data_IF_603508904614
#
_entry.id   IF_603508904614
#
_cell.length_a   1.000
_cell.length_b   1.000
_cell.length_c   1.000
_cell.angle_alpha   90.00
_cell.angle_beta   90.00
_cell.angle_gamma   90.00
#
_symmetry.space_group_name_H-M   'P 1'
#
loop_
_entity.id
_entity.type
_entity.pdbx_description
1 polymer ?
#
# COMPACT_ATOMS: atom_id res chain seq x y z
N UNK A 1 -31.83 -20.18 0.50
CA UNK A 1 -32.07 -19.89 1.66
C UNK A 1 -31.13 -20.07 2.88
N UNK A 2 -29.99 -19.05 3.44
CA UNK A 2 -29.35 -19.09 4.55
C UNK A 2 -28.37 -20.43 4.47
N UNK A 3 -26.78 -20.30 4.65
CA UNK A 3 -26.20 -19.35 4.74
C UNK A 3 -25.40 -19.98 5.72
N UNK A 4 -24.17 -19.82 5.65
CA UNK A 4 -23.02 -19.99 6.74
C UNK A 4 -22.02 -19.24 6.48
N UNK A 5 -21.58 -18.18 7.52
CA UNK A 5 -20.32 -17.35 7.24
C UNK A 5 -19.48 -18.02 8.11
N UNK A 6 -18.14 -18.59 7.57
CA UNK A 6 -16.96 -18.90 7.58
C UNK A 6 -15.78 -17.80 7.16
N UNK A 7 -15.52 -16.85 7.87
CA UNK A 7 -13.99 -15.88 7.47
C UNK A 7 -14.10 -14.53 8.57
N UNK A 8 -14.39 -15.47 9.80
CA UNK A 8 -14.10 -14.12 10.60
C UNK A 8 -13.36 -14.82 12.00
N UNK A 9 -12.62 -15.48 11.58
CA UNK A 9 -11.70 -15.96 12.84
C UNK A 9 -10.63 -16.33 12.64
N UNK A 10 -9.55 -15.49 12.64
CA UNK A 10 -8.14 -15.70 12.92
C UNK A 10 -7.36 -14.78 12.83
N UNK A 11 -6.57 -14.77 14.05
CA UNK A 11 -5.94 -13.02 14.11
C UNK A 11 -6.36 -12.53 15.98
N UNK A 12 -6.73 -13.03 16.53
CA UNK A 12 -6.56 -12.11 18.11
C UNK A 12 -5.91 -13.03 19.24
N UNK A 13 -4.61 -12.72 19.89
CA UNK A 13 -4.52 -13.29 20.73
C UNK A 13 -2.84 -12.31 21.11
N UNK A 14 -2.78 -11.77 22.67
CA UNK A 14 -2.90 -11.75 23.65
C UNK A 14 -2.02 -10.50 24.53
N UNK A 15 -2.68 -9.68 25.52
CA UNK A 15 -2.39 -9.02 26.60
C UNK A 15 -1.83 -7.78 26.99
N UNK A 16 -2.22 -7.11 27.43
CA UNK A 16 -1.90 -5.74 28.19
C UNK A 16 -0.70 -5.36 28.48
N UNK A 17 0.24 -4.41 28.15
CA UNK A 17 1.56 -3.66 28.04
C UNK A 17 1.87 -2.75 29.65
N UNK A 18 2.11 -3.87 30.65
CA UNK A 18 2.54 -2.92 32.08
C UNK A 18 3.87 -2.47 31.61
N UNK A 19 3.63 -0.79 31.42
CA UNK A 19 4.58 0.35 31.28
C UNK A 19 5.93 0.10 31.84
N UNK A 20 7.10 -0.29 31.32
CA UNK A 20 8.62 -0.37 31.86
C UNK A 20 9.33 0.81 31.48
N UNK A 21 9.53 1.98 32.04
CA UNK A 21 10.67 2.96 31.68
C UNK A 21 12.03 2.37 31.44
N UNK A 22 12.07 2.23 30.22
CA UNK A 22 13.86 2.90 30.04
C UNK A 22 13.94 3.61 28.47
N UNK A 23 13.85 4.87 29.23
CA UNK A 23 14.75 6.25 28.16
C UNK A 23 16.23 5.63 27.80
N UNK A 24 16.44 5.00 26.79
CA UNK A 24 18.34 6.06 26.24
C UNK A 24 17.69 5.46 24.95
N UNK A 25 18.55 7.23 24.17
CA UNK A 25 18.58 7.48 22.98
C UNK A 25 19.09 6.61 22.01
N UNK A 26 18.28 6.51 20.55
CA UNK A 26 19.25 6.92 19.68
C UNK A 26 20.04 7.59 19.43
N UNK A 27 21.13 7.08 18.64
CA UNK A 27 22.45 8.29 17.95
C UNK A 27 21.41 8.13 16.53
N UNK A 28 21.03 8.82 15.39
CA UNK A 28 20.63 8.95 14.50
C UNK A 28 22.42 8.55 13.54
N UNK A 29 21.70 7.01 12.71
CA UNK A 29 22.62 6.35 11.99
C UNK A 29 23.39 7.28 10.94
N UNK A 30 24.25 7.61 11.04
CA UNK A 30 25.45 8.67 9.84
C UNK A 30 26.05 7.65 8.56
N UNK A 31 25.03 7.25 8.22
CA UNK A 31 24.85 6.72 6.69
C UNK A 31 25.00 7.67 6.03
N UNK A 32 26.10 8.29 5.30
CA UNK A 32 25.92 9.52 4.22
C UNK A 32 24.84 9.25 3.04
N UNK A 33 24.27 10.37 3.04
CA UNK A 33 22.98 10.36 2.41
C UNK A 33 22.88 10.36 1.09
N UNK A 34 23.10 9.23 0.42
CA UNK A 34 23.23 8.01 -1.14
C UNK A 34 22.30 9.21 -1.64
N UNK A 35 22.30 9.80 -2.58
CA UNK A 35 21.63 10.87 -2.90
C UNK A 35 20.41 10.30 -3.58
N UNK A 36 18.77 10.96 -3.64
CA UNK A 36 17.93 9.81 -3.59
C UNK A 36 17.57 10.00 -5.06
N UNK A 37 17.56 8.46 -5.61
CA UNK A 37 17.66 7.77 -7.10
C UNK A 37 16.87 8.67 -7.65
N UNK A 38 17.34 8.55 -9.45
CA UNK A 38 16.08 9.17 -10.74
C UNK A 38 16.26 11.01 -10.88
N UNK A 39 16.38 10.95 -11.93
CA UNK A 39 16.64 12.35 -12.87
C UNK A 39 15.42 12.91 -13.37
N UNK A 40 15.67 14.06 -13.79
CA UNK A 40 14.76 14.87 -14.12
C UNK A 40 14.57 14.37 -15.81
N UNK A 41 14.00 13.60 -16.29
CA UNK A 41 13.96 13.52 -18.09
C UNK A 41 14.39 14.49 -18.73
N UNK A 42 15.17 14.18 -19.19
CA UNK A 42 15.55 15.31 -20.20
C UNK A 42 15.52 15.47 -21.64
N UNK A 43 14.72 16.33 -22.48
CA UNK A 43 14.30 16.43 -23.56
C UNK A 43 12.78 15.79 -23.18
N UNK A 44 11.74 15.94 -21.88
CA UNK A 44 10.78 15.88 -22.08
C UNK A 44 10.08 17.28 -20.93
N UNK A 45 8.93 17.45 -20.92
CA UNK A 45 8.02 18.30 -20.56
C UNK A 45 8.24 18.20 -19.06
N UNK A 46 7.82 19.24 -17.84
CA UNK A 46 8.44 18.85 -16.82
C UNK A 46 6.92 18.07 -15.87
N UNK A 47 7.77 17.24 -14.78
CA UNK A 47 6.97 16.54 -14.33
C UNK A 47 7.04 14.89 -14.91
N UNK A 48 8.05 14.41 -15.93
CA UNK A 48 8.21 13.59 -16.55
C UNK A 48 9.73 12.99 -15.41
N UNK A 49 9.88 11.72 -14.88
CA UNK A 49 10.55 11.36 -14.17
C UNK A 49 11.46 10.35 -14.57
N UNK A 50 12.76 10.10 -14.94
CA UNK A 50 13.69 8.84 -15.22
C UNK A 50 14.11 7.78 -14.46
N UNK A 51 13.52 6.89 -14.29
CA UNK A 51 13.45 5.76 -13.24
C UNK A 51 13.70 4.47 -14.35
N UNK A 52 13.31 3.03 -14.04
CA UNK A 52 13.48 1.90 -14.90
C UNK A 52 12.40 2.22 -16.76
N UNK A 53 12.12 3.02 -16.24
CA UNK A 53 10.66 4.51 -17.43
C UNK A 53 11.22 5.58 -17.26
N UNK A 54 10.40 6.21 -17.87
CA UNK A 54 10.16 7.48 -17.90
C UNK A 54 8.49 7.52 -17.77
N UNK A 55 8.55 8.31 -16.81
CA UNK A 55 7.00 7.87 -16.25
C UNK A 55 6.75 9.87 -15.92
N UNK A 56 5.27 10.21 -15.89
CA UNK A 56 4.80 11.24 -15.70
C UNK A 56 4.38 11.39 -14.20
N UNK A 57 5.26 11.07 -13.33
CA UNK A 57 4.94 11.02 -11.60
C UNK A 57 5.62 11.96 -10.46
N UNK A 58 5.57 12.04 -9.51
CA UNK A 58 6.16 12.91 -8.65
C UNK A 58 7.65 12.15 -8.25
N UNK A 59 7.34 10.62 -8.45
CA UNK A 59 8.58 9.50 -8.10
C UNK A 59 8.87 8.76 -9.02
N UNK A 60 10.25 8.68 -9.00
CA UNK A 60 10.57 7.30 -10.28
C UNK A 60 9.70 6.02 -10.35
N UNK A 61 9.70 5.52 -11.46
CA UNK A 61 9.03 4.00 -11.46
C UNK A 61 10.34 3.58 -11.30
N UNK A 62 10.88 2.54 -10.25
CA UNK A 62 12.40 1.71 -10.49
C UNK A 62 12.58 1.02 -9.58
N UNK A 63 13.31 0.18 -10.00
CA UNK A 63 13.64 -0.92 -8.38
C UNK A 63 14.41 -0.17 -7.48
N UNK A 64 14.26 -0.27 -6.28
CA UNK A 64 15.17 0.14 -5.15
C UNK A 64 16.31 -1.12 -4.61
N UNK A 65 17.25 -0.87 -4.44
CA UNK A 65 17.88 -1.95 -2.90
C UNK A 65 17.83 -1.37 -2.21
N UNK A 66 17.68 -2.44 -1.37
CA UNK A 66 18.00 -2.68 0.07
C UNK A 66 18.37 -0.80 0.79
N UNK A 67 19.75 -0.83 0.17
CA UNK A 67 20.59 0.30 0.80
C UNK A 67 19.69 1.57 0.19
N UNK A 68 19.36 1.57 -1.01
CA UNK A 68 18.61 3.00 -1.58
C UNK A 68 17.15 2.81 -0.68
N UNK A 69 16.56 2.19 -0.14
CA UNK A 69 15.47 1.83 0.62
C UNK A 69 15.33 2.97 2.11
N UNK A 70 16.13 2.82 2.92
CA UNK A 70 16.48 3.95 4.30
C UNK A 70 16.14 5.22 3.90
N UNK A 71 15.60 5.94 4.86
CA UNK A 71 15.10 7.17 4.57
C UNK A 71 14.30 7.90 3.77
N UNK A 72 13.74 6.51 2.72
CA UNK A 72 13.01 6.73 1.56
C UNK A 72 11.79 5.89 1.73
N UNK A 73 10.21 6.75 1.65
CA UNK A 73 9.02 6.33 1.08
C UNK A 73 8.49 6.89 0.09
N UNK A 74 8.96 6.37 -1.20
CA UNK A 74 8.45 7.04 -2.68
C UNK A 74 7.31 6.72 -2.66
N UNK A 75 6.83 5.37 -2.57
CA UNK A 75 5.55 4.88 -3.23
C UNK A 75 4.40 5.20 -1.86
N UNK A 76 3.82 6.08 -1.43
CA UNK A 76 2.64 6.79 -0.84
C UNK A 76 1.32 6.24 -1.59
N UNK A 77 0.81 5.58 -1.14
CA UNK A 77 -0.48 4.93 -1.93
C UNK A 77 -1.53 4.50 -1.10
N UNK A 78 -3.21 4.69 -1.60
CA UNK A 78 -3.96 4.66 -1.25
C UNK A 78 -4.69 3.25 -2.26
N UNK A 79 -4.94 2.15 -1.47
CA UNK A 79 -5.47 0.91 -2.02
C UNK A 79 -6.99 0.50 -2.15
N UNK A 80 -7.28 0.42 -3.00
CA UNK A 80 -8.97 0.27 -3.09
C UNK A 80 -9.52 1.26 -3.47
N UNK A 81 -9.21 2.75 -3.38
CA UNK A 81 -10.70 3.97 -3.19
C UNK A 81 -11.78 3.97 -4.41
N UNK A 82 -11.38 2.99 -5.27
CA UNK A 82 -12.23 3.03 -7.05
C UNK A 82 -13.74 2.60 -6.67
N UNK A 83 -14.42 3.62 -6.79
CA UNK A 83 -15.87 2.92 -6.57
C UNK A 83 -16.57 2.20 -7.47
N UNK A 84 -16.89 1.06 -7.20
CA UNK A 84 -17.64 0.23 -8.15
C UNK A 84 -18.97 -0.42 -7.70
N UNK A 85 -19.55 -1.84 -8.28
CA UNK A 85 -20.55 -2.50 -7.88
C UNK A 85 -21.17 -3.38 -8.87
N UNK A 86 -22.57 -3.52 -9.07
CA UNK A 86 -23.00 -4.55 -10.03
C UNK A 86 -23.17 -3.97 -11.09
N UNK A 87 -23.53 -2.83 -11.23
CA UNK A 87 -23.64 -1.50 -11.83
C UNK A 87 -22.69 -1.99 -13.30
N UNK A 88 -21.95 -1.09 -14.68
CA UNK A 88 -21.24 -0.60 -15.32
C UNK A 88 -20.62 0.10 -14.63
N UNK A 89 -19.25 0.12 -14.72
CA UNK A 89 -18.61 0.90 -14.04
C UNK A 89 -18.56 3.00 -14.63
N UNK A 90 -18.76 2.51 -16.01
CA UNK A 90 -19.05 4.19 -16.11
C UNK A 90 -20.36 5.23 -15.24
N UNK A 91 -20.85 4.32 -14.79
CA UNK A 91 -21.85 4.61 -13.81
C UNK A 91 -21.61 4.88 -12.65
N UNK A 92 -20.17 5.25 -12.25
CA UNK A 92 -19.71 5.68 -11.18
C UNK A 92 -18.27 6.25 -11.27
N UNK A 93 -18.16 6.95 -12.91
CA UNK A 93 -17.34 8.11 -13.48
C UNK A 93 -16.88 9.13 -12.87
N UNK A 94 -18.00 9.37 -12.53
CA UNK A 94 -18.05 10.82 -11.77
C UNK A 94 -17.21 10.62 -10.38
N UNK A 95 -18.15 9.73 -9.40
CA UNK A 95 -17.34 9.34 -8.06
C UNK A 95 -16.20 9.30 -8.20
N UNK A 96 -15.68 8.05 -9.00
CA UNK A 96 -14.13 7.71 -9.43
C UNK A 96 -13.00 8.84 -9.95
N UNK A 97 -13.83 9.64 -10.95
CA UNK A 97 -13.35 10.98 -11.38
C UNK A 97 -13.16 11.97 -9.98
N UNK A 98 -13.75 12.03 -9.02
CA UNK A 98 -13.52 13.00 -7.57
C UNK A 98 -12.77 12.26 -6.68
N UNK A 99 -12.88 10.92 -5.97
CA UNK A 99 -11.69 10.32 -5.46
C UNK A 99 -10.43 10.25 -5.88
N UNK A 100 -10.02 10.19 -7.37
CA UNK A 100 -8.67 10.03 -7.82
C UNK A 100 -8.35 11.66 -7.45
N UNK A 101 -9.17 12.54 -8.00
CA UNK A 101 -8.47 14.27 -7.92
C UNK A 101 -8.36 14.22 -6.33
N UNK A 102 -8.76 13.63 -5.27
CA UNK A 102 -9.00 14.10 -4.26
C UNK A 102 -7.68 13.73 -3.55
N UNK A 103 -7.87 12.06 -3.79
CA UNK A 103 -6.61 11.48 -3.40
C UNK A 103 -4.71 11.90 -3.98
N UNK A 104 -5.17 12.43 -5.19
CA UNK A 104 -4.32 12.61 -5.83
C UNK A 104 -3.37 14.00 -5.37
N UNK A 105 -3.74 14.60 -4.06
CA UNK A 105 -3.29 15.70 -3.60
C UNK A 105 -2.14 15.06 -3.10
N UNK A 106 -2.41 13.61 -2.30
CA UNK A 106 -1.42 13.08 -1.22
C UNK A 106 -0.72 12.37 -1.91
N UNK A 107 -1.07 11.56 -2.51
CA UNK A 107 -0.82 10.08 -3.28
C UNK A 107 -0.17 9.93 -4.45
N UNK A 108 0.95 9.33 -4.33
CA UNK A 108 2.19 9.29 -5.33
C UNK A 108 1.74 7.63 -6.16
N UNK A 109 0.68 6.85 -6.03
CA UNK A 109 0.44 5.84 -6.36
C UNK A 109 -1.19 5.52 -6.38
N UNK A 110 -1.94 4.94 -6.82
CA UNK A 110 -3.25 4.73 -6.74
C UNK A 110 -3.88 3.65 -7.46
N UNK A 111 -4.26 2.77 -6.61
CA UNK A 111 -4.90 1.46 -6.95
C UNK A 111 -6.05 1.38 -7.94
N UNK A 112 -6.60 1.05 -9.21
CA UNK A 112 -7.96 0.66 -9.64
C UNK A 112 -7.87 -1.01 -10.10
N UNK A 113 -9.54 -0.49 -9.95
CA UNK A 113 -10.11 -2.15 -10.79
C UNK A 113 -10.11 -2.48 -11.65
N UNK A 114 -9.12 -3.41 -12.61
CA UNK A 114 -9.82 -4.18 -13.93
C UNK A 114 -10.60 -5.32 -13.66
N UNK A 115 -11.62 -5.17 -12.52
CA UNK A 115 -11.82 -6.98 -12.01
C UNK A 115 -12.90 -7.47 -13.22
N UNK A 116 -13.61 -6.58 -14.20
CA UNK A 116 -13.98 -7.23 -15.16
C UNK A 116 -14.13 -6.59 -16.62
N UNK A 117 -14.26 -7.00 -17.69
CA UNK A 117 -13.33 -7.12 -19.09
C UNK A 117 -14.11 -5.82 -19.40
N UNK A 118 -15.27 -5.75 -19.59
CA UNK A 118 -16.00 -4.64 -20.18
C UNK A 118 -15.81 -3.21 -19.23
N UNK A 119 -15.00 -3.07 -18.18
CA UNK A 119 -14.36 -2.53 -17.54
C UNK A 119 -13.06 -1.45 -18.29
N UNK A 120 -12.82 -1.77 -19.62
CA UNK A 120 -11.48 -1.83 -19.50
C UNK A 120 -11.62 -0.65 -20.50
N UNK A 121 -12.96 0.28 -20.78
CA UNK A 121 -12.43 1.36 -21.44
C UNK A 121 -12.65 2.60 -20.89
N UNK A 122 -13.66 2.35 -19.65
CA UNK A 122 -13.60 3.13 -18.29
C UNK A 122 -12.01 2.97 -17.59
N UNK A 123 -11.42 1.58 -17.28
CA UNK A 123 -10.59 1.85 -16.75
C UNK A 123 -9.29 2.58 -17.32
N UNK A 124 -9.19 2.65 -18.70
CA UNK A 124 -8.25 3.73 -19.58
C UNK A 124 -8.71 5.39 -19.43
N UNK A 125 -10.23 5.32 -19.09
CA UNK A 125 -10.35 6.90 -19.08
C UNK A 125 -9.95 7.15 -17.65
N UNK A 126 -10.30 6.66 -16.34
CA UNK A 126 -9.54 6.83 -15.37
C UNK A 126 -8.19 6.77 -14.76
N UNK A 127 -7.56 5.70 -16.02
CA UNK A 127 -5.51 6.15 -15.58
C UNK A 127 -4.99 7.25 -16.85
N UNK A 128 -6.05 7.67 -17.35
CA UNK A 128 -6.08 9.36 -18.13
C UNK A 128 -6.03 10.30 -16.82
N UNK A 129 -6.74 10.39 -15.79
CA UNK A 129 -7.05 10.81 -14.60
C UNK A 129 -6.17 10.84 -14.02
N UNK A 130 -5.71 9.41 -13.19
CA UNK A 130 -4.41 9.20 -13.08
C UNK A 130 -3.24 10.28 -13.46
N UNK A 131 -2.86 9.66 -14.73
CA UNK A 131 -1.42 10.36 -15.61
C UNK A 131 -1.53 11.85 -15.26
N UNK A 132 -3.02 12.59 -15.77
CA UNK A 132 -3.06 14.10 -15.41
C UNK A 132 -2.30 14.48 -13.93
N UNK A 133 -2.79 13.84 -13.29
CA UNK A 133 -2.28 13.63 -11.65
C UNK A 133 -1.34 13.82 -11.01
N UNK A 134 -0.28 12.98 -11.96
CA UNK A 134 0.58 12.66 -12.14
C UNK A 134 1.10 11.40 -10.64
N UNK A 135 0.22 9.83 -11.01
CA UNK A 135 0.31 8.74 -10.19
C UNK A 135 0.90 8.15 -11.09
N UNK A 136 1.54 7.53 -10.02
CA UNK A 136 1.49 5.56 -10.76
C UNK A 136 0.49 5.09 -10.34
N UNK A 137 0.42 3.77 -11.04
CA UNK A 137 -0.77 3.15 -10.81
C UNK A 137 -0.79 1.52 -10.62
N UNK A 138 -1.49 1.50 -9.69
CA UNK A 138 -1.76 -0.15 -9.09
C UNK A 138 -2.74 -0.67 -9.89
N UNK A 139 -2.75 -2.15 -10.42
CA UNK A 139 -3.95 -2.78 -11.28
C UNK A 139 -3.54 -4.12 -10.64
N UNK A 140 -4.87 -5.31 -10.62
CA UNK A 140 -4.93 -6.47 -9.94
C UNK A 140 -4.75 -7.14 -11.13
N UNK A 141 -4.18 -8.62 -11.11
CA UNK A 141 -3.25 -9.45 -12.06
C UNK A 141 -3.89 -10.75 -11.42
N UNK A 142 -4.45 -10.85 -10.70
CA UNK A 142 -5.26 -12.36 -10.10
C UNK A 142 -6.06 -13.25 -10.88
N UNK A 143 -4.76 -14.21 -11.13
CA UNK A 143 -5.65 -15.67 -12.40
C UNK A 143 -6.99 -15.80 -11.43
N UNK A 144 -8.37 -16.54 -12.16
CA UNK A 144 -8.91 -17.21 -12.19
C UNK A 144 -9.43 -17.97 -12.49
N UNK A 145 -9.41 -19.15 -12.35
CA UNK A 145 -10.15 -20.27 -13.30
C UNK A 145 -11.57 -20.95 -13.12
N UNK A 146 -12.12 -20.44 -11.76
CA UNK A 146 -13.52 -20.77 -11.12
C UNK A 146 -14.30 -19.81 -12.09
N UNK A 147 -13.88 -18.32 -12.06
CA UNK A 147 -14.84 -17.54 -11.90
C UNK A 147 -13.78 -16.70 -13.51
N UNK A 148 -14.02 -17.27 -14.48
CA UNK A 148 -13.30 -16.51 -15.89
C UNK A 148 -13.40 -15.17 -16.03
N UNK A 149 -14.57 -14.93 -15.91
CA UNK A 149 -15.42 -13.15 -15.82
C UNK A 149 -14.48 -12.57 -14.99
N UNK A 150 -13.76 -13.00 -14.15
CA UNK A 150 -13.03 -12.06 -13.40
C UNK A 150 -11.80 -12.28 -12.91
N UNK A 151 -10.82 -13.14 -14.06
CA UNK A 151 -9.83 -13.37 -14.05
C UNK A 151 -8.88 -11.84 -14.58
N UNK A 152 -8.55 -11.00 -13.43
CA UNK A 152 -8.00 -9.76 -13.71
C UNK A 152 -6.93 -10.32 -14.01
N UNK A 153 -5.75 -11.34 -14.38
CA UNK A 153 -4.57 -11.55 -15.20
C UNK A 153 -4.95 -11.16 -16.53
N UNK A 154 -5.92 -12.09 -17.20
CA UNK A 154 -6.88 -11.78 -18.78
C UNK A 154 -6.55 -10.18 -18.96
N UNK A 155 -7.82 -10.05 -18.13
CA UNK A 155 -8.04 -8.44 -18.32
C UNK A 155 -6.86 -7.26 -18.25
N UNK A 156 -5.75 -7.45 -17.61
CA UNK A 156 -5.03 -6.69 -17.79
C UNK A 156 -4.06 -6.84 -18.65
N UNK A 157 -3.16 -8.53 -19.72
CA UNK A 157 -3.11 -8.29 -20.73
C UNK A 157 -3.66 -7.99 -21.52
N UNK A 158 -4.83 -8.01 -21.66
CA UNK A 158 -5.89 -7.04 -22.80
C UNK A 158 -5.71 -5.77 -23.12
N UNK A 159 -5.90 -5.25 -21.56
CA UNK A 159 -5.56 -3.62 -21.27
C UNK A 159 -4.12 -3.13 -21.83
N UNK A 160 -3.16 -3.92 -21.39
CA UNK A 160 -1.70 -3.80 -22.01
C UNK A 160 -1.52 -3.59 -23.43
N UNK A 161 -2.35 -4.39 -24.31
CA UNK A 161 -2.28 -4.70 -25.53
C UNK A 161 -3.02 -4.02 -26.15
N UNK A 162 -4.18 -3.04 -25.46
CA UNK A 162 -4.89 -2.01 -26.21
C UNK A 162 -4.16 -0.96 -26.02
N UNK A 163 -3.76 -0.74 -24.92
CA UNK A 163 -2.74 0.61 -24.71
C UNK A 163 -1.41 0.39 -25.48
N UNK A 164 -1.36 -0.72 -26.07
CA UNK A 164 0.09 -0.91 -26.76
C UNK A 164 -0.42 -0.56 -28.36
N UNK A 165 -1.44 -1.45 -28.68
CA UNK A 165 -2.32 -0.79 -30.05
C UNK A 165 -2.21 1.31 -30.36
N UNK A 166 -2.60 1.38 -29.25
CA UNK A 166 -2.68 3.08 -28.91
C UNK A 166 -1.48 3.39 -28.39
N UNK A 167 0.09 3.17 -28.54
CA UNK A 167 0.82 3.27 -27.95
C UNK A 167 1.27 4.77 -27.99
N UNK A 168 1.15 5.54 -30.02
CA UNK A 168 1.64 6.75 -29.99
C UNK A 168 0.24 7.90 -30.30
N UNK A 169 -0.90 7.13 -30.39
CA UNK A 169 -2.08 7.44 -30.32
C UNK A 169 -2.91 8.52 -28.92
N UNK A 170 -3.36 9.93 -29.08
CA UNK A 170 -3.40 10.57 -27.58
C UNK A 170 -4.80 10.31 -27.72
N UNK A 171 -4.82 9.58 -26.85
CA UNK A 171 -6.22 9.24 -25.82
C UNK A 171 -6.46 10.56 -25.43
N UNK A 172 -8.44 11.06 -25.59
CA UNK A 172 -8.41 11.78 -24.50
C UNK A 172 -9.74 11.17 -23.84
N UNK A 173 -9.86 11.53 -22.01
CA UNK A 173 -11.17 11.23 -21.66
C UNK A 173 -12.48 11.69 -21.54
N UNK A 174 -13.75 11.86 -20.66
CA UNK A 174 -14.69 12.68 -21.15
C UNK A 174 -14.37 13.84 -20.44
N UNK A 175 -13.22 14.39 -19.51
CA UNK A 175 -12.70 15.26 -19.09
C UNK A 175 -11.92 16.52 -19.73
N UNK A 176 -11.53 15.80 -21.22
CA UNK A 176 -10.81 16.09 -21.84
C UNK A 176 -8.95 16.27 -21.31
N UNK A 177 -8.73 15.29 -21.24
CA UNK A 177 -7.63 15.24 -20.25
C UNK A 177 -6.72 13.94 -21.37
N UNK A 178 -5.66 14.34 -21.17
CA UNK A 178 -5.18 13.60 -22.45
C UNK A 178 -3.45 12.87 -22.24
N UNK A 179 -3.83 11.40 -23.11
CA UNK A 179 -2.35 10.58 -22.85
C UNK A 179 -2.54 9.67 -23.67
N UNK A 180 -1.05 9.43 -24.21
CA UNK A 180 -1.14 8.49 -25.28
C UNK A 180 -0.97 6.76 -24.27
N UNK A 181 -1.32 5.83 -25.20
CA UNK A 181 -1.27 4.42 -24.44
C UNK A 181 0.43 4.20 -24.09
N UNK A 182 1.19 4.66 -24.21
CA UNK A 182 2.77 4.63 -24.14
C UNK A 182 2.70 5.41 -22.31
N UNK A 183 2.38 6.77 -22.29
CA UNK A 183 2.35 6.96 -21.44
C UNK A 183 1.53 6.02 -20.39
N UNK A 184 0.42 6.00 -20.18
CA UNK A 184 -0.27 5.17 -19.69
C UNK A 184 0.70 3.76 -19.12
N UNK A 185 0.89 2.93 -20.25
CA UNK A 185 1.66 1.89 -19.59
C UNK A 185 3.07 2.29 -18.90
N UNK A 186 3.63 3.40 -18.86
CA UNK A 186 4.85 3.89 -18.36
C UNK A 186 4.51 4.29 -16.53
N UNK A 187 3.18 4.76 -16.66
CA UNK A 187 2.56 4.74 -15.32
C UNK A 187 2.08 3.42 -14.57
N UNK A 188 2.34 2.69 -15.45
CA UNK A 188 2.02 1.20 -14.12
C UNK A 188 3.04 1.20 -13.78
N UNK A 189 2.78 1.08 -12.14
CA UNK A 189 4.39 0.96 -10.99
C UNK A 189 4.47 -1.06 -10.87
N UNK A 190 3.02 -1.49 -10.63
CA UNK A 190 2.92 -3.17 -10.62
C UNK A 190 1.44 -3.54 -10.48
N UNK A 191 1.53 -5.01 -10.81
CA UNK A 191 0.31 -5.28 -10.73
C UNK A 191 0.05 -6.17 -9.43
N UNK A 192 -0.93 -6.05 -9.11
CA UNK A 192 -1.37 -7.48 -7.66
C UNK A 192 -1.59 -8.48 -8.13
N UNK A 193 -0.77 -9.31 -8.15
CA UNK A 193 -1.03 -11.09 -8.12
C UNK A 193 -1.77 -12.04 -7.42
N UNK A 194 -2.39 -11.32 -6.38
CA UNK A 194 -3.03 -12.28 -4.76
C UNK A 194 -2.95 -11.37 -3.28
N UNK A 195 -3.38 -12.36 -2.73
CA UNK A 195 -3.20 -11.91 -1.44
C UNK A 195 -3.35 -12.89 -0.34
N UNK A 196 -2.42 -13.00 0.27
CA UNK A 196 -1.92 -14.09 1.35
C UNK A 196 -1.83 -15.62 0.44
N UNK A 197 -1.16 -15.81 -1.15
CA UNK A 197 -1.26 -16.38 -2.15
C UNK A 197 -0.33 -17.32 -1.55
N UNK A 198 0.96 -16.85 -0.63
CA UNK A 198 2.17 -18.20 -0.26
C UNK A 198 1.44 -19.20 0.89
N UNK A 199 0.16 -18.50 1.79
CA UNK A 199 -0.06 -19.32 2.56
C UNK A 199 -0.71 -21.00 1.72
N UNK A 200 -1.10 -20.41 0.82
CA UNK A 200 -2.15 -21.32 -0.29
C UNK A 200 -1.07 -22.08 -1.53
N UNK A 201 -0.90 -21.11 -2.24
CA UNK A 201 0.09 -21.78 -3.19
C UNK A 201 1.08 -22.53 -3.09
N UNK A 202 1.95 -22.03 -1.85
CA UNK A 202 3.67 -22.23 -1.63
C UNK A 202 4.47 -21.31 -2.40
N UNK A 203 5.38 -21.81 -1.74
CA UNK A 203 6.69 -21.23 -3.16
C UNK A 203 6.46 -21.85 -4.97
N UNK A 204 6.25 -22.63 -4.54
CA UNK A 204 6.10 -23.47 -6.04
C UNK A 204 4.91 -22.53 -6.93
N UNK A 205 3.86 -22.58 -6.24
CA UNK A 205 2.74 -21.98 -6.71
C UNK A 205 2.64 -20.31 -7.38
N UNK A 206 3.42 -19.91 -6.23
CA UNK A 206 4.36 -18.27 -6.76
C UNK A 206 4.92 -18.29 -7.82
N UNK A 207 6.11 -19.12 -7.85
CA UNK A 207 7.17 -19.26 -8.53
C UNK A 207 6.50 -19.15 -9.97
N UNK A 208 5.36 -19.98 -10.06
CA UNK A 208 4.88 -20.46 -11.59
C UNK A 208 4.26 -19.49 -12.03
N UNK A 209 2.84 -18.58 -11.08
CA UNK A 209 2.38 -17.30 -11.14
C UNK A 209 3.63 -16.43 -11.55
N UNK A 210 4.72 -15.90 -11.22
CA UNK A 210 5.67 -15.02 -11.92
C UNK A 210 6.01 -15.25 -12.60
N UNK A 211 6.48 -16.32 -13.01
CA UNK A 211 7.29 -17.07 -14.47
C UNK A 211 6.17 -16.99 -15.59
N UNK A 212 4.54 -17.10 -15.13
CA UNK A 212 3.37 -16.58 -16.17
C UNK A 212 3.45 -15.42 -16.41
N UNK A 213 3.87 -14.57 -15.48
CA UNK A 213 3.56 -13.20 -15.32
C UNK A 213 4.68 -12.69 -16.28
N UNK A 214 5.64 -13.11 -15.97
CA UNK A 214 7.17 -12.78 -16.62
C UNK A 214 7.02 -13.36 -18.44
N UNK A 215 6.64 -14.29 -18.79
CA UNK A 215 6.19 -14.83 -19.96
C UNK A 215 5.30 -14.18 -20.50
N UNK A 216 4.00 -13.65 -20.11
CA UNK A 216 3.04 -12.89 -21.04
C UNK A 216 2.72 -11.46 -20.75
N UNK A 217 3.43 -10.78 -19.92
CA UNK A 217 3.57 -9.29 -19.67
C UNK A 217 5.23 -8.95 -19.59
N UNK A 218 5.62 -9.30 -18.92
CA UNK A 218 7.30 -8.89 -18.58
C UNK A 218 8.65 -8.97 -20.14
N UNK A 219 8.18 -9.68 -20.61
CA UNK A 219 9.18 -10.39 -21.54
C UNK A 219 8.40 -11.14 -22.68
N UNK A 220 6.74 -10.17 -22.51
CA UNK A 220 6.51 -10.76 -24.20
C UNK A 220 7.16 -9.47 -25.27
N UNK A 221 7.21 -9.87 -26.34
CA UNK A 221 8.02 -8.93 -27.23
C UNK A 221 6.79 -8.92 -28.43
N UNK A 222 6.67 -7.24 -28.70
CA UNK A 222 6.00 -7.01 -29.23
C UNK A 222 6.48 -5.67 -29.73
N UNK A 223 5.73 -5.66 -31.22
CA UNK A 223 6.64 -4.87 -32.62
C UNK A 223 8.31 -4.97 -32.37
N UNK A 224 8.66 -5.75 -32.06
CA UNK A 224 9.86 -5.87 -31.56
C UNK A 224 10.81 -5.41 -30.20
N UNK A 225 9.65 -4.95 -29.70
CA UNK A 225 10.04 -4.38 -28.23
C UNK A 225 9.52 -5.03 -26.71
N UNK A 226 10.26 -5.18 -25.85
CA UNK A 226 9.51 -5.10 -24.27
C UNK A 226 9.01 -4.66 -23.46
N UNK A 227 7.57 -4.07 -24.12
CA UNK A 227 6.93 -2.79 -23.79
C UNK A 227 6.84 -2.47 -21.96
N UNK A 228 6.40 -3.83 -21.43
CA UNK A 228 6.16 -3.67 -19.82
C UNK A 228 6.90 -4.32 -19.59
N UNK A 229 7.63 -4.20 -19.20
CA UNK A 229 9.31 -4.49 -18.32
C UNK A 229 9.18 -3.99 -17.90
N UNK A 230 9.06 -2.73 -17.26
CA UNK A 230 9.12 -2.28 -15.80
C UNK A 230 7.98 -2.36 -14.72
N UNK A 231 7.05 -3.13 -15.59
CA UNK A 231 5.96 -3.87 -14.46
C UNK A 231 6.54 -4.82 -13.60
N UNK A 232 6.14 -4.20 -12.07
CA UNK A 232 6.99 -5.45 -11.32
C UNK A 232 5.52 -6.36 -10.53
N UNK A 233 5.71 -7.33 -10.15
CA UNK A 233 4.45 -8.40 -9.74
C UNK A 233 4.65 -7.56 -7.91
N UNK A 234 3.18 -8.04 -7.44
CA UNK A 234 3.21 -7.19 -5.91
C UNK A 234 2.28 -8.79 -5.50
N UNK A 235 2.36 -8.97 -4.46
CA UNK A 235 1.66 -9.87 -3.42
C UNK A 235 1.68 -9.31 -1.93
N UNK A 236 0.56 -9.49 -1.29
CA UNK A 236 0.29 -9.80 0.17
C UNK A 236 0.10 -10.39 0.84
N UNK A 237 1.04 -10.32 2.10
CA UNK A 237 0.79 -11.57 3.17
C UNK A 237 0.60 -10.61 4.34
N UNK A 238 0.17 -11.48 5.65
CA UNK A 238 -0.17 -11.22 7.09
C UNK A 238 1.24 -11.24 7.41
N UNK A 239 1.06 -10.22 8.27
CA UNK A 239 2.32 -10.03 9.15
C UNK A 239 2.75 -11.22 10.12
N UNK A 240 4.26 -11.52 10.28
CA UNK A 240 4.94 -12.51 10.65
C UNK A 240 4.63 -12.99 11.44
N UNK A 241 4.27 -12.86 12.45
CA UNK A 241 3.79 -13.19 13.85
C UNK A 241 2.89 -14.08 13.95
N UNK A 242 1.90 -14.29 12.76
CA UNK A 242 0.91 -15.19 12.56
C UNK A 242 0.29 -15.97 10.98
N UNK A 243 1.60 -15.03 10.16
CA UNK A 243 1.87 -15.33 8.71
C UNK A 243 2.31 -16.07 8.38
N UNK A 244 2.10 -16.85 7.15
CA UNK A 244 3.29 -18.36 6.71
C UNK A 244 4.57 -17.89 5.93
N UNK A 245 4.82 -17.18 6.07
CA UNK A 245 6.11 -16.94 5.70
C UNK A 245 7.27 -16.88 6.28
N UNK A 246 8.26 -17.98 6.07
CA UNK A 246 9.66 -17.84 6.64
C UNK A 246 10.80 -16.70 6.36
N UNK A 247 11.44 -16.49 8.21
CA UNK A 247 11.86 -15.83 8.16
C UNK A 247 13.78 -15.99 7.90
N UNK A 248 13.41 -17.40 8.45
CA UNK A 248 15.10 -18.07 8.65
C UNK A 248 14.72 -19.77 8.41
N UNK A 249 15.42 -20.36 8.45
CA UNK A 249 15.84 -22.06 8.70
C UNK A 249 14.89 -22.39 9.41
N UNK A 250 14.92 -22.67 10.74
CA UNK A 250 13.66 -23.17 12.07
C UNK A 250 12.60 -22.87 12.05
N UNK A 251 11.66 -21.66 11.39
CA UNK A 251 10.59 -21.28 10.37
C UNK A 251 10.15 -22.10 9.77
N UNK A 252 10.96 -23.17 8.57
CA UNK A 252 10.94 -23.82 7.83
C UNK A 252 10.52 -24.65 8.18
N UNK A 253 11.49 -25.44 9.13
CA UNK A 253 11.21 -26.63 10.41
C UNK A 253 10.12 -26.64 10.88
N UNK A 254 9.70 -25.26 11.19
CA UNK A 254 8.29 -25.46 11.69
C UNK A 254 7.16 -25.46 10.67
N UNK A 255 7.27 -25.28 9.40
CA UNK A 255 6.00 -25.75 8.15
C UNK A 255 6.25 -24.70 7.67
N UNK A 256 6.49 -23.18 8.12
CA UNK A 256 6.23 -22.03 7.31
C UNK A 256 6.92 -22.07 5.88
N UNK A 257 6.43 -21.07 5.10
CA UNK A 257 6.66 -21.39 3.35
C UNK A 257 8.04 -20.42 3.07
N UNK A 258 8.95 -20.46 2.36
CA UNK A 258 9.91 -19.94 1.91
C UNK A 258 9.25 -19.21 0.50
N UNK A 259 9.85 -17.82 0.61
CA UNK A 259 9.12 -17.10 -0.70
C UNK A 259 9.99 -17.34 -2.07
N UNK A 260 9.59 -16.87 -3.65
CA UNK A 260 10.27 -17.32 -4.52
C UNK A 260 11.41 -16.69 -4.84
N UNK A 261 12.25 -17.04 -5.32
CA UNK A 261 13.12 -15.88 -5.89
C UNK A 261 13.51 -14.85 -6.49
N UNK A 262 12.18 -14.84 -7.58
CA UNK A 262 11.22 -13.96 -8.20
C UNK A 262 10.82 -13.15 -7.76
N UNK A 263 10.57 -13.14 -6.54
CA UNK A 263 9.98 -11.72 -6.17
C UNK A 263 9.81 -10.81 -6.20
N UNK A 264 9.08 -9.59 -6.35
CA UNK A 264 9.59 -8.05 -6.29
C UNK A 264 9.02 -7.53 -5.32
N UNK A 265 7.50 -6.77 -5.44
CA UNK A 265 7.03 -6.25 -4.38
C UNK A 265 6.18 -7.23 -3.29
N UNK A 266 6.76 -7.17 -1.72
CA UNK A 266 5.69 -7.99 -1.19
C UNK A 266 5.30 -6.77 -0.33
N UNK A 267 4.23 -6.66 -0.17
CA UNK A 267 3.33 -6.25 0.56
C UNK A 267 3.39 -7.29 2.21
N UNK A 268 3.17 -6.52 3.11
CA UNK A 268 2.72 -6.98 4.55
C UNK A 268 1.91 -6.29 4.96
N UNK A 269 0.84 -6.89 5.67
CA UNK A 269 -0.10 -6.56 6.33
C UNK A 269 -0.47 -6.42 7.45
N UNK A 270 -0.35 -5.08 8.54
CA UNK A 270 -0.64 -5.40 9.65
C UNK A 270 -1.73 -4.60 10.21
N UNK A 271 -2.17 -4.59 10.78
CA UNK A 271 -3.50 -4.11 11.51
C UNK A 271 -3.05 -3.74 12.87
N UNK A 272 -2.71 -2.11 13.11
CA UNK A 272 -3.15 -1.71 14.04
C UNK A 272 -4.30 -1.45 14.46
N UNK A 273 -5.38 -2.09 15.51
CA UNK A 273 -6.96 -2.11 15.43
C UNK A 273 -6.68 -1.74 16.44
N UNK A 274 -7.70 -0.73 16.91
CA UNK A 274 -7.72 -0.13 18.47
C UNK A 274 -8.99 -0.92 18.61
N UNK A 275 -8.57 -2.23 19.11
CA UNK A 275 -9.92 -2.95 19.58
C UNK A 275 -10.17 -2.57 20.97
N UNK A 276 -12.07 -2.68 21.02
CA UNK A 276 -12.46 -2.24 22.19
C UNK A 276 -11.77 -3.26 23.59
N UNK A 277 -12.15 -4.88 23.36
CA UNK A 277 -10.88 -5.39 24.57
C UNK A 277 -9.77 -5.50 25.08
N UNK A 278 -8.80 -4.48 23.86
CA UNK A 278 -7.37 -4.67 23.70
C UNK A 278 -6.94 -3.92 24.04
N UNK A 279 -7.35 -2.60 23.54
CA UNK A 279 -6.95 -0.80 24.11
C UNK A 279 -7.07 -0.70 25.32
N UNK A 280 -5.90 -0.05 25.62
CA UNK A 280 -6.05 0.83 27.41
C UNK A 280 -7.26 1.43 27.31
N UNK A 281 -7.70 2.37 26.23
CA UNK A 281 -8.31 3.80 26.47
C UNK A 281 -9.11 4.09 24.97
N UNK A 282 -10.11 4.44 25.45
CA UNK A 282 -10.68 5.22 23.63
C UNK A 282 -9.93 6.51 23.16
N UNK A 283 -9.31 6.04 22.05
CA UNK A 283 -8.11 6.73 21.66
C UNK A 283 -9.32 8.77 20.99
N UNK A 284 -10.17 8.36 21.59
CA UNK A 284 -11.16 9.40 20.64
C UNK A 284 -11.73 10.30 22.33
N UNK A 285 -11.05 9.82 23.76
CA UNK A 285 -11.78 10.23 24.70
C UNK A 285 -11.10 11.81 25.15
N UNK A 286 -11.66 12.66 25.03
CA UNK A 286 -11.28 14.18 25.20
C UNK A 286 -9.97 14.35 26.82
N UNK A 287 -10.71 13.45 27.59
CA UNK A 287 -9.66 13.34 28.76
C UNK A 287 -8.18 12.25 28.63
N UNK A 288 -8.32 11.76 27.71
CA UNK A 288 -7.42 10.88 27.43
C UNK A 288 -6.89 12.06 26.21
N UNK A 289 -4.15 12.38 26.51
CA UNK A 289 -4.28 13.14 26.27
C UNK A 289 -3.75 12.64 25.22
N UNK A 290 -3.48 14.01 23.74
CA UNK A 290 -3.11 13.11 22.60
C UNK A 290 -1.52 12.39 22.69
N UNK A 291 -0.80 12.91 23.08
CA UNK A 291 0.50 12.15 23.94
C UNK A 291 0.64 10.72 24.23
N UNK A 292 -0.49 10.16 24.63
CA UNK A 292 -0.87 9.24 25.14
C UNK A 292 -0.82 8.04 23.95
N UNK A 293 -2.30 8.60 22.98
CA UNK A 293 -2.60 7.89 21.54
C UNK A 293 -1.14 7.59 20.91
N UNK A 294 -0.33 9.14 21.04
CA UNK A 294 0.95 9.04 19.75
C UNK A 294 2.15 7.66 20.48
N UNK A 295 2.38 7.71 21.79
CA UNK A 295 3.28 6.88 22.86
C UNK A 295 2.54 5.81 22.50
N UNK A 296 1.27 5.58 22.33
CA UNK A 296 0.82 3.92 21.98
C UNK A 296 0.84 3.33 20.68
N UNK A 297 1.16 4.44 19.87
CA UNK A 297 1.00 3.69 18.33
C UNK A 297 2.80 3.89 18.03
N UNK A 298 3.36 4.75 19.05
CA UNK A 298 4.94 4.47 18.36
C UNK A 298 6.08 3.17 18.95
N UNK A 299 4.98 2.96 20.35
CA UNK A 299 5.58 1.64 21.32
C UNK A 299 5.03 0.08 20.48
N UNK A 300 4.17 0.62 19.95
CA UNK A 300 3.53 -0.69 18.94
C UNK A 300 4.04 -0.57 17.57
N UNK A 301 4.67 0.38 16.63
CA UNK A 301 5.62 0.59 15.35
C UNK A 301 7.27 0.13 15.91
N UNK A 302 7.87 0.19 17.09
CA UNK A 302 8.96 -0.39 17.68
C UNK A 302 8.90 -2.07 18.37
N UNK A 303 7.84 -2.14 17.83
CA UNK A 303 7.47 -4.40 17.68
C UNK A 303 7.61 -4.50 16.35
N UNK A 304 6.71 -3.82 15.47
CA UNK A 304 6.31 -4.04 14.40
C UNK A 304 6.90 -3.69 13.31
N UNK A 305 7.51 -2.39 13.01
CA UNK A 305 8.02 -1.70 11.91
C UNK A 305 9.51 -0.86 12.28
N UNK A 306 9.95 -1.27 13.56
CA UNK A 306 11.11 -0.63 13.74
C UNK A 306 12.41 -1.08 13.23
N UNK A 307 12.99 -0.20 12.11
CA UNK A 307 14.43 -1.12 12.18
C UNK A 307 16.00 -1.45 13.26
N UNK A 308 15.86 -2.38 13.65
CA UNK A 308 16.64 -2.35 15.19
C UNK A 308 18.19 -2.91 14.36
N UNK A 309 18.38 -2.39 13.24
CA UNK A 309 20.25 -2.70 12.93
C UNK A 309 20.34 -4.35 12.26
N UNK A 310 21.48 -3.93 11.43
CA UNK A 310 21.53 -5.25 10.36
C UNK A 310 21.80 -6.84 11.18
N UNK A 311 22.43 -6.62 12.24
CA UNK A 311 22.14 -7.76 13.04
C UNK A 311 21.28 -8.47 13.96
N UNK A 312 20.32 -7.60 14.14
CA UNK A 312 18.61 -8.08 14.76
C UNK A 312 17.98 -9.11 13.85
N UNK A 313 17.96 -10.41 14.12
CA UNK A 313 17.53 -11.58 13.52
C UNK A 313 16.01 -11.63 14.68
N UNK A 314 15.20 -12.12 13.65
CA UNK A 314 13.48 -12.42 14.34
C UNK A 314 14.03 -14.00 14.26
N UNK A 315 12.81 -14.49 15.31
CA UNK A 315 12.47 -16.06 15.50
C UNK A 315 11.39 -16.44 15.94
N UNK A 316 10.71 -17.31 15.34
CA UNK A 316 9.10 -17.44 16.40
C UNK A 316 9.80 -17.79 17.31
N UNK A 317 8.44 -17.19 18.14
CA UNK A 317 8.29 -16.94 19.48
C UNK A 317 6.87 -16.77 19.85
N UNK A 318 6.34 -16.31 21.35
CA UNK A 318 5.25 -15.64 21.77
C UNK A 318 5.38 -14.50 22.69
N UNK A 319 4.30 -14.11 22.13
CA UNK A 319 4.59 -12.71 22.94
C UNK A 319 4.81 -11.49 22.02
N UNK A 320 5.06 -10.34 22.85
CA UNK A 320 4.91 -8.84 21.77
C UNK A 320 6.03 -8.42 22.05
N UNK A 321 6.83 -8.82 21.62
CA UNK A 321 8.38 -8.53 21.65
C UNK A 321 8.76 -8.50 20.06
N UNK A 322 9.66 -7.74 19.73
CA UNK A 322 10.53 -7.07 18.18
C UNK A 322 11.10 -8.27 17.93
N UNK A 323 11.87 -9.88 18.69
CA UNK A 323 12.44 -10.88 18.31
C UNK A 323 10.88 -11.75 17.46
N UNK A 324 9.89 -11.41 17.92
CA UNK A 324 8.77 -12.64 17.72
C UNK A 324 8.21 -12.17 16.94
N UNK A 325 7.83 -10.54 16.38
CA UNK A 325 6.80 -10.01 15.95
C UNK A 325 6.94 -9.09 14.55
N UNK A 326 8.93 -7.82 14.89
CA UNK A 326 9.05 -7.20 13.59
C UNK A 326 8.69 -7.66 12.45
N UNK A 327 8.07 -7.12 11.45
CA UNK A 327 8.20 -7.08 10.12
C UNK A 327 8.93 -6.73 9.19
N UNK A 328 9.64 -5.93 9.52
CA UNK A 328 10.56 -5.43 9.01
C UNK A 328 11.52 -6.36 9.17
N UNK A 329 12.46 -7.26 10.32
CA UNK A 329 13.28 -7.75 10.06
C UNK A 329 13.21 -9.17 9.78
N UNK A 330 11.73 -9.24 9.71
CA UNK A 330 11.27 -10.58 9.34
C UNK A 330 11.15 -10.87 7.40
N UNK A 331 10.97 -10.06 7.40
CA UNK A 331 10.93 -9.73 5.44
C UNK A 331 12.27 -9.84 4.98
N UNK A 332 13.03 -8.97 5.67
CA UNK A 332 14.44 -8.57 5.13
C UNK A 332 15.13 -10.19 5.22
N UNK A 333 15.23 -11.07 6.14
CA UNK A 333 15.70 -12.09 6.39
C UNK A 333 14.45 -13.26 5.76
N UNK A 334 13.36 -13.02 5.35
CA UNK A 334 12.92 -13.96 4.40
C UNK A 334 13.44 -13.73 2.87
N UNK A 335 13.55 -12.69 2.62
CA UNK A 335 13.98 -12.14 1.20
C UNK A 335 15.81 -12.71 1.18
N UNK A 336 16.33 -12.45 2.13
CA UNK A 336 17.30 -13.20 2.24
C UNK A 336 17.48 -14.78 1.78
N UNK A 337 17.02 -15.36 2.66
CA UNK A 337 16.43 -16.77 2.57
C UNK A 337 16.18 -17.55 1.14
N UNK A 338 15.13 -16.69 0.83
CA UNK A 338 14.99 -17.00 -0.44
C UNK A 338 15.61 -16.82 -1.67
N UNK A 339 16.79 -15.87 -1.65
CA UNK A 339 17.52 -15.15 -2.23
C UNK A 339 17.01 -14.10 -3.43
N UNK A 340 15.70 -13.39 -3.14
CA UNK A 340 15.13 -12.79 -3.70
C UNK A 340 15.51 -11.36 -3.91
N UNK A 341 17.20 -10.75 -4.20
CA UNK A 341 17.39 -9.96 -4.52
C UNK A 341 17.02 -8.82 -4.88
N UNK A 342 15.99 -8.96 -5.87
CA UNK A 342 15.52 -7.29 -6.08
C UNK A 342 14.06 -7.56 -5.59
N UNK A 343 13.55 -7.94 -4.10
CA UNK A 343 12.60 -7.84 -3.80
C UNK A 343 12.52 -6.75 -2.83
N UNK A 344 11.48 -5.72 -2.83
CA UNK A 344 11.10 -4.42 -2.13
C UNK A 344 9.55 -4.53 -1.24
N UNK A 345 9.74 -3.64 -0.20
CA UNK A 345 9.09 -3.84 0.90
C UNK A 345 8.35 -2.95 0.66
N UNK A 346 6.46 -3.21 0.79
CA UNK A 346 5.51 -2.49 0.81
C UNK A 346 5.02 -2.53 2.12
N UNK A 347 4.69 -1.67 3.17
CA UNK A 347 4.07 -2.07 4.68
C UNK A 347 2.80 -1.27 4.19
N UNK A 348 2.00 -2.55 4.52
CA UNK A 348 0.26 -1.88 3.69
C UNK A 348 -0.26 -1.74 5.62
N UNK A 349 -0.41 -0.16 5.87
CA UNK A 349 -1.26 0.43 7.24
C UNK A 349 -2.77 0.09 6.96
N UNK A 350 -3.30 0.23 8.12
CA UNK A 350 -4.69 0.25 8.32
C UNK A 350 -4.81 1.98 8.59
N UNK A 351 -6.01 2.57 7.44
CA UNK A 351 -6.47 3.63 8.39
C UNK A 351 -7.55 2.86 9.00
N UNK A 352 -8.12 2.20 8.73
CA UNK A 352 -9.58 1.31 9.43
C UNK A 352 -9.75 1.45 10.37
N UNK A 353 -11.22 0.93 10.75
CA UNK A 353 -11.41 0.41 11.72
C UNK A 353 -12.83 -0.69 11.36
N UNK A 354 -12.84 -1.86 12.44
CA UNK A 354 -13.93 -2.69 12.36
C UNK A 354 -15.22 -2.13 13.22
N UNK A 355 -16.42 -2.51 12.46
CA UNK A 355 -17.85 -1.87 12.83
C UNK A 355 -17.80 -2.61 14.53
N UNK A 356 -18.29 -2.11 15.21
CA UNK A 356 -18.74 -3.18 16.45
C UNK A 356 -17.89 -3.70 17.45
N UNK A 357 -16.10 -3.46 17.06
CA UNK A 357 -15.27 -4.86 17.86
C UNK A 357 -13.98 -3.62 17.92
N UNK A 358 -13.55 -2.31 17.48
CA UNK A 358 -12.70 -1.37 17.33
C UNK A 358 -13.33 0.23 17.35
N UNK A 359 -12.30 0.73 17.56
CA UNK A 359 -12.71 2.52 17.96
C UNK A 359 -12.20 2.83 16.73
N UNK A 360 -12.59 4.13 16.53
CA UNK A 360 -12.16 4.55 15.36
C UNK A 360 -10.29 4.98 15.04
N UNK A 361 -9.53 4.71 14.22
CA UNK A 361 -7.99 4.74 13.77
C UNK A 361 -7.78 5.99 14.10
N UNK A 362 -7.34 6.48 15.35
CA UNK A 362 -6.67 7.56 15.26
C UNK A 362 -5.74 7.95 14.10
N UNK A 363 -5.22 9.23 13.66
CA UNK A 363 -4.77 9.93 12.69
C UNK A 363 -3.10 10.04 13.35
N UNK A 364 -2.93 9.87 14.55
CA UNK A 364 -2.33 9.64 15.33
C UNK A 364 -1.24 8.68 15.08
N UNK A 365 -2.04 7.42 14.94
CA UNK A 365 -1.73 5.92 14.46
C UNK A 365 -0.92 6.00 13.59
N UNK A 366 -1.56 6.82 12.14
CA UNK A 366 -1.24 6.88 10.81
C UNK A 366 -0.22 7.44 10.34
N UNK A 367 0.41 8.75 10.84
CA UNK A 367 1.61 9.24 11.56
C UNK A 367 2.67 8.65 11.83
N UNK A 368 2.13 7.80 13.11
CA UNK A 368 3.35 6.59 13.18
C UNK A 368 3.93 5.86 12.67
N UNK A 369 2.43 5.00 11.59
CA UNK A 369 3.15 4.35 10.54
C UNK A 369 4.19 4.80 9.79
N UNK A 370 3.87 6.15 8.79
CA UNK A 370 4.92 7.05 8.15
C UNK A 370 6.14 7.05 8.62
N UNK A 371 6.42 7.82 9.73
CA UNK A 371 7.61 8.26 10.52
C UNK A 371 8.25 6.53 11.09
N UNK A 372 7.81 5.65 11.17
CA UNK A 372 8.75 4.22 11.43
C UNK A 372 9.20 4.03 10.38
N UNK A 373 7.91 3.70 9.02
CA UNK A 373 8.26 2.88 7.63
C UNK A 373 9.50 3.50 7.37
N UNK A 374 9.38 5.05 6.46
CA UNK A 374 10.15 5.60 6.26
C UNK A 374 11.64 5.74 7.11
N UNK A 375 11.61 5.27 8.29
CA UNK A 375 12.67 5.24 8.91
C UNK A 375 13.53 3.87 8.51
N UNK A 376 12.84 3.24 7.99
CA UNK A 376 13.39 1.63 7.72
C UNK A 376 13.50 1.38 6.18
N UNK A 377 13.86 0.23 5.54
CA UNK A 377 13.61 -0.08 4.20
C UNK A 377 13.05 -0.28 3.27
N UNK A 378 11.94 0.49 3.52
CA UNK A 378 10.47 0.07 3.24
C UNK A 378 10.08 1.16 1.98
N UNK A 379 9.67 0.77 1.28
CA UNK A 379 9.72 1.50 -0.41
C UNK A 379 8.48 2.34 -0.59
N UNK A 380 7.53 1.65 0.37
CA UNK A 380 6.00 1.99 0.12
C UNK A 380 4.99 1.83 1.42
N UNK A 381 4.66 2.82 1.21
CA UNK A 381 3.34 2.57 2.07
C UNK A 381 1.95 3.03 1.81
N UNK A 382 1.55 1.65 1.59
CA UNK A 382 -0.12 1.60 1.08
C UNK A 382 -1.18 1.64 2.51
N UNK A 383 -2.12 2.64 2.25
CA UNK A 383 -3.46 2.46 3.22
C UNK A 383 -4.19 1.95 2.29
N UNK A 384 -4.77 0.68 3.68
CA UNK A 384 -6.07 0.06 2.77
C UNK A 384 -7.17 0.90 2.77
N UNK A 385 -8.26 1.05 1.47
CA UNK A 385 -9.45 1.87 1.85
C UNK A 385 -10.36 0.86 1.22
N UNK A 386 -11.37 -0.12 2.54
CA UNK A 386 -12.05 -0.87 2.20
C UNK A 386 -13.32 0.00 2.55
N UNK A 387 -14.48 -0.35 1.14
CA UNK A 387 -15.86 -0.08 1.22
C UNK A 387 -16.71 -1.61 1.31
N UNK A 388 -16.39 -1.56 2.78
CA UNK A 388 -17.03 -3.19 2.96
C UNK A 388 -18.50 -3.26 3.10
N UNK A 389 -19.63 -2.54 2.84
CA UNK A 389 -20.92 -2.51 2.70
C UNK A 389 -21.08 -2.32 4.01
N UNK A 390 -20.05 -1.58 4.98
CA UNK A 390 -20.60 -1.67 6.66
C UNK A 390 -19.81 -2.37 7.44
N UNK A 391 -19.11 -2.98 7.06
CA UNK A 391 -18.41 -3.34 7.77
C UNK A 391 -17.26 -2.89 8.81
N UNK A 392 -16.86 -2.09 7.98
CA UNK A 392 -15.79 -1.11 7.82
C UNK A 392 -15.71 0.08 7.37
N UNK A 393 -14.97 0.99 8.26
CA UNK A 393 -14.72 2.56 7.55
C UNK A 393 -13.17 3.19 7.36
N UNK A 394 -12.91 4.16 7.07
CA UNK A 394 -11.32 4.28 6.80
C UNK A 394 -11.07 5.70 5.89
N UNK A 395 -9.89 5.51 5.18
CA UNK A 395 -9.41 7.47 4.49
C UNK A 395 -11.16 7.88 3.76
N UNK A 396 -12.02 7.16 3.45
CA UNK A 396 -13.31 8.19 2.87
C UNK A 396 -14.07 8.61 3.92
N UNK A 397 -14.28 8.26 4.72
CA UNK A 397 -14.76 8.69 6.27
C UNK A 397 -14.44 9.57 6.62
N UNK A 398 -13.21 9.77 6.89
CA UNK A 398 -12.61 11.37 7.48
C UNK A 398 -12.70 12.55 6.36
N UNK A 399 -12.30 11.77 4.85
CA UNK A 399 -12.98 12.72 4.00
C UNK A 399 -14.60 13.43 3.49
N UNK A 400 -15.15 12.86 3.66
CA UNK A 400 -16.71 12.71 3.55
C UNK A 400 -17.56 13.39 4.36
N UNK A 401 -16.81 13.24 5.88
CA UNK A 401 -17.87 13.53 6.89
C UNK A 401 -18.21 12.43 7.40
N UNK A 402 -18.10 10.99 6.97
CA UNK A 402 -19.35 10.28 7.21
C UNK A 402 -18.46 9.20 9.01
N UNK A 403 -17.27 9.62 9.64
CA UNK A 403 -16.98 9.01 10.87
C UNK A 403 -18.21 8.87 11.61
N UNK A 404 -17.87 7.57 12.49
CA UNK A 404 -18.50 7.74 13.95
C UNK A 404 -17.99 7.53 14.96
N UNK A 405 -18.33 7.48 15.93
CA UNK A 405 -17.15 7.08 17.47
C UNK A 405 -17.91 5.89 17.52
N UNK A 406 -17.30 4.57 17.44
CA UNK A 406 -17.44 3.47 18.25
C UNK A 406 -17.10 3.40 19.14
N UNK A 407 -17.88 3.02 20.45
CA UNK A 407 -17.61 2.29 21.85
C UNK A 407 -17.62 0.95 22.41
N UNK A 408 -17.44 0.84 23.34
CA UNK A 408 -18.06 -0.59 23.49
C UNK A 408 -19.70 -0.44 23.88
N UNK A 409 -19.92 1.04 24.43
CA UNK A 409 -21.01 0.99 24.87
C UNK A 409 -21.87 0.97 23.34
N UNK A 410 -21.51 1.17 21.85
CA UNK A 410 -22.27 2.12 21.05
C UNK A 410 -21.78 1.15 20.28
N UNK A 411 -21.57 -0.01 19.90
CA UNK A 411 -21.14 -0.49 18.67
C UNK A 411 -21.71 -0.29 17.53
N UNK A 412 -22.85 0.35 16.96
CA UNK A 412 -23.28 1.08 16.34
C UNK A 412 -22.83 2.41 15.87
N UNK A 413 -21.72 2.67 16.35
CA UNK A 413 -20.75 3.92 16.09
C UNK A 413 -22.13 4.95 16.52
N UNK A 414 -21.91 6.47 17.44
CA UNK A 414 -22.35 7.31 17.63
C UNK A 414 -21.58 8.42 16.52
N UNK A 415 -22.52 9.31 15.90
CA UNK A 415 -22.20 10.48 14.99
C UNK A 415 -21.68 11.46 15.45
N UNK A 416 -20.60 11.82 15.19
CA UNK A 416 -19.85 13.06 15.78
C UNK A 416 -20.90 14.14 15.16
N UNK A 417 -20.80 15.76 16.04
CA UNK A 417 -20.70 16.90 15.45
C UNK A 417 -20.41 16.93 14.20
N UNK A 418 -20.98 18.36 13.74
CA UNK A 418 -20.36 18.55 12.44
C UNK A 418 -19.10 19.44 12.56
N UNK A 419 -18.85 19.81 13.49
CA UNK A 419 -17.40 20.66 14.39
C UNK A 419 -16.21 19.53 14.10
N UNK A 420 -16.68 18.47 14.71
CA UNK A 420 -15.85 17.62 15.19
C UNK A 420 -15.67 17.14 13.91
N UNK A 421 -16.57 16.28 13.35
CA UNK A 421 -16.06 16.03 11.37
C UNK A 421 -15.44 16.69 10.72
N UNK A 422 -15.39 18.12 10.64
CA UNK A 422 -14.75 19.27 9.63
C UNK A 422 -12.95 19.80 10.55
N UNK A 423 -12.92 19.13 11.61
CA UNK A 423 -11.86 19.32 12.29
C UNK A 423 -10.45 18.10 12.53
N UNK A 424 -11.88 16.67 12.06
CA UNK A 424 -11.30 15.30 11.76
C UNK A 424 -10.72 15.20 10.22
N UNK A 425 -11.85 15.84 9.35
CA UNK A 425 -11.32 15.85 8.17
C UNK A 425 -9.89 17.02 7.45
N UNK A 426 -9.57 18.24 8.25
CA UNK A 426 -8.72 19.27 8.39
C UNK A 426 -7.26 18.59 8.64
N UNK A 427 -7.73 17.56 9.86
CA UNK A 427 -6.42 16.94 10.51
C UNK A 427 -5.69 15.83 9.68
N UNK A 428 -6.44 14.93 8.89
CA UNK A 428 -6.49 14.01 8.02
C UNK A 428 -6.06 14.35 6.67
N UNK A 429 -6.42 15.55 6.34
CA UNK A 429 -5.54 16.41 5.26
C UNK A 429 -4.18 16.59 5.32
N UNK A 430 -4.35 17.70 6.67
CA UNK A 430 -2.41 17.60 6.84
C UNK A 430 -1.95 16.96 7.23
N UNK A 431 -2.14 15.41 7.78
CA UNK A 431 -1.54 14.67 8.02
C UNK A 431 -1.20 13.96 6.63
N UNK A 432 -1.83 13.30 5.62
CA UNK A 432 -1.63 12.85 4.31
C UNK A 432 -0.83 14.45 3.51
N UNK A 433 -1.03 15.44 3.24
CA UNK A 433 -0.35 16.34 2.84
C UNK A 433 1.57 16.60 3.42
N UNK A 434 1.64 16.42 4.77
CA UNK A 434 2.55 16.42 5.56
C UNK A 434 3.29 15.04 5.03
N UNK A 435 3.17 13.78 4.85
CA UNK A 435 3.64 12.46 4.67
C UNK A 435 4.32 13.02 3.14
N UNK A 436 3.06 13.73 2.14
CA UNK A 436 3.06 13.88 0.51
C UNK A 436 4.56 14.96 1.02
N UNK A 437 4.39 16.22 1.03
CA UNK A 437 5.17 17.19 1.30
C UNK A 437 6.74 16.33 1.43
N UNK A 438 6.64 15.83 2.98
CA UNK A 438 8.06 15.50 3.00
C UNK A 438 8.78 14.37 1.99
N UNK A 439 7.59 12.93 1.53
CA UNK A 439 8.43 12.37 -0.11
C UNK A 439 8.64 13.24 -0.94
N UNK A 440 7.61 14.43 -1.46
CA UNK A 440 7.63 15.10 -2.96
C UNK A 440 8.83 16.10 -3.15
N UNK A 441 8.63 16.74 -1.96
CA UNK A 441 9.63 18.04 -2.00
C UNK A 441 10.88 18.07 -1.05
N UNK A 442 10.44 17.27 -0.21
CA UNK A 442 12.29 16.88 0.97
C UNK A 442 13.07 15.69 0.04
N UNK A 443 12.48 14.80 0.18
CA UNK A 443 13.17 13.38 -0.03
C UNK A 443 13.27 13.47 -2.14
N UNK A 444 12.44 13.94 -2.85
CA UNK A 444 12.21 14.06 -4.14
C UNK A 444 12.19 15.39 -4.87
N UNK A 445 12.75 16.53 -3.74
CA UNK A 445 13.19 18.18 -4.52
C UNK A 445 13.62 18.05 -5.51
N UNK A 446 15.08 17.62 -5.56
CA UNK A 446 15.20 17.75 -6.65
C UNK A 446 14.78 17.17 -8.33
N UNK A 447 13.81 16.47 -8.11
CA UNK A 447 12.62 16.26 -9.20
C UNK A 447 11.62 17.42 -9.44
N UNK A 448 10.92 17.77 -7.91
CA UNK A 448 10.13 18.43 -8.48
C UNK A 448 10.24 20.20 -8.08
N UNK A 449 11.23 20.35 -7.67
CA UNK A 449 11.45 21.49 -7.19
C UNK A 449 11.13 22.22 -5.82
N UNK A 450 10.53 23.23 -5.80
CA UNK A 450 10.05 24.14 -4.00
C UNK A 450 8.71 23.49 -3.71
N UNK A 451 8.62 23.31 -2.24
CA UNK A 451 7.06 23.23 -2.17
C UNK A 451 6.33 24.15 -3.01
N UNK A 452 5.26 23.61 -3.41
CA UNK A 452 4.20 25.21 -3.88
C UNK A 452 4.26 25.85 -2.45
N UNK A 453 3.76 27.54 -2.53
CA UNK A 453 3.48 28.42 -1.62
C UNK A 453 2.03 28.28 -1.73
N UNK A 454 1.86 27.91 -0.67
CA UNK A 454 0.10 28.01 0.02
C UNK A 454 -0.61 29.13 -0.05
#
# INVERSE_FOLDING_TARGET
MRGDTHLWRLGMAVLAVALTETVLGAEPGTGAATRPAGERAEGFPPGHVRGDVVSYSYVPNRYWTRAEAFDICPYLFEYGPMAYGDAPLETFHAENIRRIDMISQWSTVIGLSNRLRDWQDEVINLMIRCYRNRQLILLPARPSSNKPEKDSFKHLVALLETLWKNRDKVLVSPEGDRATGRQLINNILMADLGDEGLSILKTEGLTKLNQRFDREIRNRLMDGQRPFRHIKTWYNEVHYGIGCYAANQEDLAEGKVKWPANSEFIGVDVYHFWGFDHTPFDPDDMEVPRRKVVQHAVAWQNVITKYHGPDFRVTMGEGWDPKHKNDTHAMLQGIDLAGASRAMMIYIGNTQYVVGSCYTTPIETMDAFYDSVKAGPWVGLSWWVFDTGGVGGGTLDYLDGTLRHYTPGNKKGMPYTMAELESYRKRFIASRMRMFNDVVYNQFGHLNGPSPKK
#
